data_IF_907411231974
#
_entry.id   IF_907411231974
#
_cell.length_a   1.000
_cell.length_b   1.000
_cell.length_c   1.000
_cell.angle_alpha   90.00
_cell.angle_beta   90.00
_cell.angle_gamma   90.00
#
_symmetry.space_group_name_H-M   'P 1'
#
loop_
_entity.id
_entity.type
_entity.pdbx_description
1 polymer ?
#
# COMPACT_ATOMS: atom_id res chain seq x y z
N UNK A 1 -4.57 19.02 4.84
CA UNK A 1 -5.29 18.21 5.33
C UNK A 1 -6.28 17.58 3.86
N UNK A 2 -5.97 16.52 3.84
CA UNK A 2 -6.60 16.07 2.78
C UNK A 2 -8.50 15.37 2.78
N UNK A 3 -8.26 16.57 1.80
CA UNK A 3 -10.30 16.92 2.07
C UNK A 3 -11.04 15.78 1.79
N UNK A 4 -10.62 14.54 1.57
CA UNK A 4 -11.27 13.10 1.22
C UNK A 4 -10.52 12.16 1.57
N UNK A 5 -10.82 11.41 2.53
CA UNK A 5 -10.12 10.68 3.58
C UNK A 5 -11.12 8.82 2.75
N UNK A 6 -10.61 8.12 2.01
CA UNK A 6 -10.97 7.14 1.71
C UNK A 6 -11.41 6.01 2.26
N UNK A 7 -12.09 5.50 2.65
CA UNK A 7 -13.00 4.69 3.37
C UNK A 7 -11.80 3.33 3.76
N UNK A 8 -11.81 3.20 4.96
CA UNK A 8 -11.30 2.14 5.91
C UNK A 8 -11.98 0.64 5.71
N UNK A 9 -11.16 -0.44 5.89
CA UNK A 9 -11.59 -1.45 6.18
C UNK A 9 -13.08 -1.50 7.48
N UNK A 10 -12.38 -0.59 8.47
CA UNK A 10 -13.74 -1.16 9.05
C UNK A 10 -14.45 -0.12 8.59
N UNK A 11 -14.74 0.81 8.24
CA UNK A 11 -16.10 1.26 7.61
C UNK A 11 -16.99 0.92 6.25
N UNK A 12 -16.37 0.23 6.16
CA UNK A 12 -16.73 -1.27 4.67
C UNK A 12 -17.62 -2.01 6.02
N UNK A 13 -16.73 -2.58 6.92
CA UNK A 13 -17.57 -3.25 7.51
C UNK A 13 -19.17 -2.76 8.27
N UNK A 14 -18.89 -1.95 8.68
CA UNK A 14 -19.88 -0.90 9.34
C UNK A 14 -21.14 -0.55 8.36
N UNK A 15 -20.36 -0.18 7.33
CA UNK A 15 -21.41 -0.42 6.03
C UNK A 15 -22.37 -2.11 5.74
N UNK A 16 -21.51 -3.17 5.67
CA UNK A 16 -22.03 -4.04 5.49
C UNK A 16 -23.02 -4.73 6.73
N UNK A 17 -22.64 -4.49 8.22
CA UNK A 17 -23.59 -4.54 9.04
C UNK A 17 -24.88 -3.69 8.88
N UNK A 18 -25.08 -2.10 8.31
CA UNK A 18 -25.95 -1.06 8.45
C UNK A 18 -26.82 -1.97 7.36
N UNK A 19 -26.48 -2.62 6.45
CA UNK A 19 -26.67 -3.49 4.90
C UNK A 19 -27.72 -4.08 5.62
N UNK A 20 -27.06 -5.20 6.47
CA UNK A 20 -27.26 -6.29 6.92
C UNK A 20 -28.49 -6.24 7.58
N UNK A 21 -28.65 -5.25 8.54
CA UNK A 21 -29.74 -4.70 9.96
C UNK A 21 -30.91 -3.74 8.90
N UNK A 22 -30.90 -3.87 7.61
CA UNK A 22 -31.67 -3.05 6.72
C UNK A 22 -31.79 -1.42 6.89
N UNK A 23 -30.89 -0.69 6.95
CA UNK A 23 -30.42 0.50 7.95
C UNK A 23 -30.82 1.55 6.52
N UNK A 24 -30.70 2.86 6.26
CA UNK A 24 -30.82 3.55 5.02
C UNK A 24 -29.35 4.15 5.06
N UNK A 25 -29.10 4.18 3.44
CA UNK A 25 -27.54 5.14 2.97
C UNK A 25 -27.47 6.18 4.47
N UNK A 26 -28.55 6.75 4.64
CA UNK A 26 -28.07 8.76 5.26
C UNK A 26 -27.85 7.84 6.84
N UNK A 27 -28.48 7.02 7.17
CA UNK A 27 -28.36 6.58 9.08
C UNK A 27 -26.54 5.96 8.45
N UNK A 28 -26.36 5.08 7.77
CA UNK A 28 -24.92 4.69 7.51
C UNK A 28 -24.23 5.36 7.33
N UNK A 29 -24.71 6.56 6.62
CA UNK A 29 -23.28 7.51 6.52
C UNK A 29 -22.89 8.27 7.48
N UNK A 30 -24.08 8.70 8.31
CA UNK A 30 -23.85 8.87 9.76
C UNK A 30 -23.25 8.72 10.87
N UNK A 31 -23.55 7.25 10.69
CA UNK A 31 -22.27 6.52 11.76
C UNK A 31 -20.70 6.50 11.35
N UNK A 32 -20.63 6.57 9.84
CA UNK A 32 -19.33 6.14 9.78
C UNK A 32 -18.42 7.83 9.21
N UNK A 33 -19.19 8.80 9.64
CA UNK A 33 -18.86 10.38 9.19
C UNK A 33 -18.61 10.74 7.98
N UNK A 34 -19.78 10.28 6.98
CA UNK A 34 -19.50 10.10 5.12
C UNK A 34 -20.68 10.46 4.47
N UNK A 35 -20.26 11.04 3.95
CA UNK A 35 -21.66 11.66 2.83
C UNK A 35 -22.76 10.47 2.30
N UNK A 36 -23.69 10.52 2.15
CA UNK A 36 -25.16 9.25 1.80
C UNK A 36 -24.25 8.32 0.59
N UNK A 37 -24.25 9.66 -0.35
CA UNK A 37 -24.22 9.74 -1.75
C UNK A 37 -22.93 8.42 -1.82
N UNK A 38 -21.46 8.89 -0.74
CA UNK A 38 -20.16 7.77 -0.68
C UNK A 38 -20.84 6.23 -0.26
N UNK A 39 -21.41 6.12 0.63
CA UNK A 39 -22.25 4.96 0.92
C UNK A 39 -22.78 4.27 -0.37
N UNK A 40 -23.39 4.79 -1.15
CA UNK A 40 -24.34 4.38 -2.28
C UNK A 40 -23.32 3.88 -3.18
N UNK A 41 -22.52 5.04 -3.41
CA UNK A 41 -21.56 4.67 -4.87
C UNK A 41 -20.70 3.67 -4.54
N UNK A 42 -20.20 3.33 -3.13
CA UNK A 42 -19.04 2.13 -2.92
C UNK A 42 -20.20 0.97 -3.20
N UNK A 43 -21.65 1.21 -2.68
CA UNK A 43 -22.30 -0.26 -2.32
C UNK A 43 -22.46 -0.45 -4.12
N UNK A 44 -22.91 0.51 -4.76
CA UNK A 44 -23.29 0.37 -6.28
C UNK A 44 -21.77 0.02 -6.99
N UNK A 45 -20.22 0.11 -6.75
CA UNK A 45 -19.62 -0.40 -7.54
C UNK A 45 -18.97 -1.60 -6.82
N UNK A 46 -18.95 -1.80 -5.77
CA UNK A 46 -18.97 -3.63 -4.82
C UNK A 46 -19.56 -4.40 -4.77
N UNK A 47 -20.89 -4.42 -5.42
CA UNK A 47 -22.03 -5.31 -5.44
C UNK A 47 -21.66 -7.04 -5.99
N UNK A 48 -22.10 -7.70 -5.73
CA UNK A 48 -21.45 -9.00 -6.63
C UNK A 48 -22.80 -10.29 -6.76
N UNK A 49 -22.47 -10.82 -7.51
CA UNK A 49 -23.53 -11.88 -7.74
C UNK A 49 -23.41 -12.57 -6.89
N UNK A 50 -24.20 -13.69 -6.34
CA UNK A 50 -24.00 -14.97 -5.81
C UNK A 50 -24.59 -16.19 -6.65
N UNK A 51 -23.56 -16.75 -7.31
CA UNK A 51 -24.33 -17.77 -8.42
C UNK A 51 -25.10 -18.84 -8.07
N UNK A 52 -25.40 -19.10 -6.85
CA UNK A 52 -26.41 -19.99 -6.25
C UNK A 52 -27.79 -19.95 -7.00
N UNK A 53 -28.02 -19.69 -8.23
CA UNK A 53 -29.34 -19.29 -7.89
C UNK A 53 -29.74 -19.75 -9.77
N UNK A 54 -30.54 -20.91 -9.78
CA UNK A 54 -30.67 -21.52 -11.01
C UNK A 54 -31.75 -20.72 -12.66
N UNK A 55 -32.08 -19.63 -11.84
CA UNK A 55 -32.64 -19.20 -13.42
C UNK A 55 -32.20 -17.57 -13.55
N UNK A 56 -31.26 -17.01 -13.21
CA UNK A 56 -30.85 -15.64 -13.42
C UNK A 56 -31.76 -14.90 -13.11
N UNK A 57 -33.43 -14.92 -12.38
CA UNK A 57 -34.02 -13.66 -12.83
C UNK A 57 -33.69 -12.23 -12.12
N UNK A 58 -33.87 -10.89 -12.78
CA UNK A 58 -33.47 -10.21 -12.32
C UNK A 58 -34.49 -9.66 -10.84
N UNK A 59 -34.05 -9.48 -9.59
CA UNK A 59 -34.62 -9.06 -8.49
C UNK A 59 -35.30 -7.54 -8.56
N UNK A 60 -37.48 -7.31 -8.83
CA UNK A 60 -37.23 -6.17 -8.54
C UNK A 60 -37.00 -5.17 -7.57
N UNK A 61 -37.12 -6.11 -6.06
CA UNK A 61 -36.34 -5.40 -4.97
C UNK A 61 -35.08 -4.56 -5.01
N UNK A 62 -34.11 -4.85 -6.00
CA UNK A 62 -32.84 -4.13 -6.49
C UNK A 62 -32.42 -3.00 -7.35
N UNK A 63 -33.65 -2.46 -8.05
CA UNK A 63 -34.44 -1.41 -8.64
C UNK A 63 -34.21 -0.05 -7.69
N UNK A 64 -34.28 -0.43 -6.36
CA UNK A 64 -34.54 0.68 -4.97
C UNK A 64 -33.44 0.65 -4.42
N UNK A 65 -33.07 1.12 -3.78
CA UNK A 65 -31.95 1.03 -2.38
C UNK A 65 -32.28 0.10 -1.26
N UNK A 66 -31.95 -0.44 -1.03
CA UNK A 66 -29.80 -0.20 -1.02
C UNK A 66 -29.47 -1.35 -2.24
N UNK A 67 -29.94 -1.65 -3.27
CA UNK A 67 -29.21 -2.14 -4.65
C UNK A 67 -28.68 -3.44 -3.74
N UNK A 68 -29.07 -3.69 -3.05
CA UNK A 68 -27.97 -5.54 -2.61
C UNK A 68 -29.33 -6.48 -1.65
N UNK A 69 -29.24 -7.27 -1.11
CA UNK A 69 -30.04 -8.57 -0.57
C UNK A 69 -29.62 -8.76 1.17
N UNK A 70 -28.22 -7.80 1.22
CA UNK A 70 -27.86 -7.95 2.39
C UNK A 70 -29.12 -8.22 3.49
N UNK A 71 -29.89 -7.04 4.02
CA UNK A 71 -31.08 -7.42 4.36
C UNK A 71 -31.92 -7.54 4.26
N UNK A 72 -32.71 -8.60 2.93
CA UNK A 72 -33.41 -8.90 2.65
C UNK A 72 -34.27 -10.45 3.15
N UNK A 73 -35.17 -10.11 3.74
CA UNK A 73 -35.99 -11.17 4.54
C UNK A 73 -36.30 -12.53 3.85
N UNK A 74 -35.98 -12.56 2.56
CA UNK A 74 -36.36 -13.65 1.78
C UNK A 74 -34.64 -14.32 1.32
N UNK A 75 -33.82 -13.60 1.71
CA UNK A 75 -32.34 -13.77 2.00
C UNK A 75 -32.06 -15.23 1.19
N UNK A 76 -32.53 -16.78 1.96
CA UNK A 76 -32.27 -17.75 2.61
C UNK A 76 -33.12 -18.86 1.56
N UNK A 77 -34.32 -18.20 0.99
CA UNK A 77 -35.21 -18.83 -0.15
C UNK A 77 -34.75 -18.78 -1.01
N UNK A 78 -34.83 -19.96 -1.88
CA UNK A 78 -34.27 -20.14 -3.28
C UNK A 78 -35.27 -19.78 -4.41
N UNK A 79 -35.66 -18.38 -4.98
CA UNK A 79 -36.76 -18.64 -5.61
C UNK A 79 -36.82 -18.10 -7.33
N UNK A 80 -35.40 -18.47 -7.48
CA UNK A 80 -34.90 -18.14 -9.32
C UNK A 80 -34.11 -16.89 -9.24
N UNK A 81 -34.81 -15.39 -8.79
CA UNK A 81 -33.92 -14.39 -8.21
C UNK A 81 -32.35 -14.00 -8.00
N UNK A 82 -31.52 -14.14 -9.35
CA UNK A 82 -30.29 -13.10 -9.20
C UNK A 82 -30.01 -12.38 -7.81
N UNK A 83 -29.21 -12.92 -6.68
CA UNK A 83 -28.85 -12.88 -5.86
C UNK A 83 -28.00 -11.80 -5.49
N UNK A 84 -27.76 -10.35 -5.13
CA UNK A 84 -26.67 -9.56 -5.10
C UNK A 84 -26.45 -9.00 -3.58
N UNK A 85 -25.82 -9.38 -3.26
CA UNK A 85 -24.65 -8.60 -2.00
C UNK A 85 -23.30 -7.93 -2.02
N UNK A 86 -23.53 -6.84 -0.78
CA UNK A 86 -21.96 -6.22 -0.73
C UNK A 86 -21.62 -6.92 0.52
N UNK A 87 -20.13 -7.12 0.22
CA UNK A 87 -19.06 -8.21 1.39
C UNK A 87 -18.08 -7.14 1.50
N UNK A 88 -17.38 -6.34 2.78
CA UNK A 88 -16.40 -5.61 2.82
C UNK A 88 -15.49 -5.97 2.81
N UNK A 89 -14.74 -7.65 2.97
CA UNK A 89 -13.66 -7.69 2.81
C UNK A 89 -13.60 -7.87 1.10
N UNK A 90 -14.31 -8.27 0.49
CA UNK A 90 -14.13 -8.20 -1.26
C UNK A 90 -13.82 -7.16 -1.41
N UNK A 91 -14.43 -6.00 -1.06
CA UNK A 91 -14.80 -4.24 -1.37
C UNK A 91 -13.53 -3.77 -1.38
N UNK A 92 -12.75 -4.00 0.24
CA UNK A 92 -11.40 -3.70 0.63
C UNK A 92 -10.19 -4.28 -0.74
N UNK A 93 -10.69 -5.68 -0.70
CA UNK A 93 -9.49 -6.97 -1.92
C UNK A 93 -9.49 -5.61 -3.08
N UNK A 94 -10.64 -5.12 -3.67
CA UNK A 94 -10.62 -4.52 -4.86
C UNK A 94 -10.43 -3.08 -4.93
N UNK A 95 -10.58 -2.37 -3.45
CA UNK A 95 -9.81 -0.96 -3.47
C UNK A 95 -8.66 -1.13 -3.90
N UNK A 96 -7.47 -2.03 -2.74
CA UNK A 96 -5.90 -2.38 -2.68
C UNK A 96 -5.77 -3.17 -4.37
N UNK A 97 -6.55 -3.86 -4.99
CA UNK A 97 -6.10 -4.19 -6.49
C UNK A 97 -5.80 -2.55 -7.67
N UNK A 98 -7.02 -2.20 -7.05
CA UNK A 98 -7.55 -0.52 -8.08
C UNK A 98 -5.83 0.39 -7.62
N UNK A 99 -5.77 0.26 -6.15
CA UNK A 99 -4.31 1.15 -6.04
C UNK A 99 -3.09 0.21 -6.29
N UNK A 100 -3.07 -0.70 -6.62
CA UNK A 100 -1.83 -1.17 -7.06
C UNK A 100 -1.67 -1.14 -8.70
N UNK A 101 -3.17 -1.66 -9.21
CA UNK A 101 -2.84 -1.36 -10.71
C UNK A 101 -2.87 -0.24 -11.38
N UNK A 102 -3.21 0.53 -10.35
CA UNK A 102 -3.18 2.26 -10.93
C UNK A 102 -1.89 2.53 -10.77
N UNK A 103 -0.88 2.29 -10.19
CA UNK A 103 0.56 2.12 -9.66
C UNK A 103 1.47 1.37 -10.56
N UNK A 104 0.79 0.46 -11.41
CA UNK A 104 1.48 -0.60 -11.43
C UNK A 104 1.12 -0.45 -13.51
N UNK A 105 2.47 0.44 -13.88
CA UNK A 105 2.32 0.22 -15.40
C UNK A 105 3.42 1.32 -15.70
N UNK A 106 4.69 1.24 -16.60
CA UNK A 106 5.40 2.16 -17.68
C UNK A 106 4.23 2.08 -18.74
N UNK A 107 3.80 3.18 -19.22
CA UNK A 107 3.68 3.43 -20.62
C UNK A 107 4.61 2.68 -21.56
N UNK A 108 4.48 0.85 -21.22
CA UNK A 108 5.49 0.32 -22.13
C UNK A 108 4.76 0.09 -23.43
N UNK A 109 3.54 0.65 -24.03
CA UNK A 109 2.99 0.89 -24.92
C UNK A 109 3.30 2.33 -26.02
N UNK A 110 4.50 2.83 -25.70
CA UNK A 110 4.62 4.11 -26.00
C UNK A 110 6.30 3.73 -26.72
N UNK A 111 6.55 4.38 -28.53
CA UNK A 111 7.57 4.51 -29.68
C UNK A 111 8.93 4.57 -28.15
N UNK A 112 8.46 5.55 -27.89
CA UNK A 112 9.60 6.30 -26.89
C UNK A 112 10.36 4.80 -25.68
N UNK A 113 9.34 4.31 -25.80
CA UNK A 113 9.98 2.89 -24.92
C UNK A 113 11.04 1.74 -25.55
N UNK A 114 10.51 2.03 -26.88
CA UNK A 114 10.93 1.01 -27.79
C UNK A 114 12.47 1.43 -28.37
N UNK A 115 12.56 2.45 -28.86
CA UNK A 115 13.31 3.15 -29.08
C UNK A 115 14.48 3.23 -27.92
N UNK A 116 14.48 3.97 -26.72
CA UNK A 116 15.17 3.23 -25.49
C UNK A 116 15.87 2.03 -25.34
N UNK A 117 14.47 0.86 -25.47
CA UNK A 117 15.02 -0.83 -25.17
C UNK A 117 16.09 -0.96 -26.31
N UNK A 118 16.15 -0.58 -27.51
CA UNK A 118 16.85 -0.63 -28.59
C UNK A 118 18.41 0.01 -28.53
N UNK A 119 18.42 1.28 -27.91
CA UNK A 119 19.50 1.76 -27.87
C UNK A 119 20.18 1.03 -26.45
N UNK A 120 19.64 0.55 -25.57
CA UNK A 120 19.96 -0.06 -24.09
C UNK A 120 20.45 -1.25 -24.53
N UNK A 121 19.38 -1.93 -24.91
CA UNK A 121 19.81 -3.44 -25.78
C UNK A 121 21.28 -3.66 -26.61
N UNK A 122 21.50 -2.96 -27.90
CA UNK A 122 22.58 -2.58 -28.15
C UNK A 122 23.63 -2.08 -27.65
N UNK A 123 23.40 -1.34 -26.63
CA UNK A 123 24.99 -1.05 -25.70
C UNK A 123 25.21 -2.00 -24.69
N UNK A 124 24.47 -2.94 -24.25
CA UNK A 124 24.39 -4.20 -23.30
C UNK A 124 25.24 -5.14 -24.20
N UNK A 125 24.84 -5.07 -25.07
CA UNK A 125 25.57 -6.73 -25.78
C UNK A 125 26.93 -6.36 -26.55
N UNK A 126 27.06 -4.64 -26.75
CA UNK A 126 28.32 -4.62 -26.58
C UNK A 126 29.27 -4.59 -25.32
N UNK A 127 29.10 -4.91 -24.65
CA UNK A 127 29.88 -4.70 -23.14
C UNK A 127 29.51 -3.71 -22.62
N UNK A 128 28.93 -3.09 -22.48
CA UNK A 128 28.69 -0.92 -22.11
C UNK A 128 28.22 -1.47 -21.00
N UNK A 129 28.74 -0.94 -19.54
CA UNK A 129 27.66 -0.02 -18.31
C UNK A 129 26.60 0.37 -18.31
N UNK A 130 25.57 0.16 -17.75
CA UNK A 130 24.13 1.02 -18.13
C UNK A 130 24.24 2.62 -17.61
N UNK A 131 25.41 3.04 -16.81
CA UNK A 131 25.81 4.30 -16.81
C UNK A 131 26.19 5.30 -17.78
N UNK A 132 27.33 4.22 -18.51
CA UNK A 132 27.51 5.02 -19.37
C UNK A 132 26.61 4.74 -20.74
N UNK A 133 25.80 4.26 -21.08
CA UNK A 133 24.40 3.83 -22.51
C UNK A 133 23.99 5.31 -21.87
N UNK A 134 23.24 5.61 -20.36
CA UNK A 134 22.25 7.15 -20.23
C UNK A 134 23.06 7.91 -19.90
N UNK A 135 24.30 7.90 -19.99
CA UNK A 135 25.23 9.06 -20.17
C UNK A 135 25.56 10.34 -21.44
N UNK A 136 25.46 9.29 -22.09
CA UNK A 136 26.41 8.98 -23.74
C UNK A 136 24.75 9.53 -24.75
N UNK A 137 23.27 8.83 -23.87
CA UNK A 137 22.35 8.87 -25.32
C UNK A 137 21.20 9.74 -24.18
N UNK A 138 21.71 10.38 -23.30
CA UNK A 138 20.84 11.40 -22.67
C UNK A 138 19.23 11.20 -22.51
N UNK A 139 19.76 9.85 -21.75
CA UNK A 139 18.10 9.11 -21.80
C UNK A 139 17.12 10.00 -20.64
N UNK A 140 16.26 10.02 -20.58
CA UNK A 140 14.71 10.38 -19.33
C UNK A 140 15.02 9.15 -18.11
N UNK A 141 15.39 8.29 -18.44
CA UNK A 141 15.40 6.89 -17.53
C UNK A 141 16.44 6.98 -16.46
N UNK A 142 16.12 7.38 -14.95
CA UNK A 142 17.07 7.01 -13.99
C UNK A 142 17.55 5.32 -13.97
N UNK A 143 18.98 4.93 -13.89
CA UNK A 143 19.46 3.75 -13.65
C UNK A 143 18.98 2.41 -12.67
N UNK A 144 18.30 3.59 -11.53
CA UNK A 144 17.35 2.48 -10.74
C UNK A 144 15.80 1.92 -11.62
N UNK A 145 15.55 2.45 -12.47
CA UNK A 145 14.52 2.43 -13.22
C UNK A 145 14.53 1.46 -14.13
N UNK A 146 15.86 1.30 -15.10
CA UNK A 146 16.34 0.72 -15.85
C UNK A 146 16.77 -0.87 -15.11
N UNK A 147 17.37 -0.75 -13.81
CA UNK A 147 17.74 -2.01 -13.13
C UNK A 147 15.94 -2.83 -13.15
N UNK A 148 15.15 -1.76 -12.79
CA UNK A 148 13.44 -2.57 -12.41
C UNK A 148 12.85 -3.02 -13.45
N UNK A 149 12.92 -2.85 -14.62
CA UNK A 149 13.15 -2.91 -15.72
C UNK A 149 13.03 -4.16 -16.15
N UNK A 150 14.50 -4.26 -16.56
CA UNK A 150 15.46 -5.71 -16.51
C UNK A 150 14.84 -7.08 -15.89
N UNK A 151 14.83 -6.24 -14.72
CA UNK A 151 14.54 -7.73 -13.74
C UNK A 151 12.81 -7.87 -13.84
N UNK A 152 11.82 -7.19 -14.42
CA UNK A 152 10.32 -7.31 -14.34
C UNK A 152 10.79 -7.92 -16.16
N UNK A 153 11.79 -8.31 -16.92
CA UNK A 153 11.86 -8.59 -18.09
C UNK A 153 10.32 -7.60 -19.10
N UNK A 154 10.53 -6.18 -18.65
CA UNK A 154 10.09 -4.92 -20.07
C UNK A 154 11.30 -4.69 -21.16
N UNK A 155 11.93 -5.18 -20.70
CA UNK A 155 13.40 -4.59 -22.01
C UNK A 155 14.13 -6.14 -22.66
N UNK A 156 13.96 -5.98 -23.79
CA UNK A 156 14.14 -7.19 -24.69
C UNK A 156 15.91 -7.76 -23.80
N UNK A 157 16.74 -7.44 -23.18
CA UNK A 157 17.98 -7.70 -21.94
C UNK A 157 17.00 -8.40 -20.59
N UNK A 158 18.40 -9.10 -20.40
CA UNK A 158 18.23 -10.08 -18.71
C UNK A 158 18.66 -9.74 -18.30
N UNK A 159 18.63 -10.00 -16.62
CA UNK A 159 19.74 -9.86 -15.66
C UNK A 159 21.18 -10.78 -16.43
N UNK A 160 20.98 -11.62 -16.99
CA UNK A 160 22.10 -12.24 -17.29
C UNK A 160 23.21 -12.09 -18.44
N UNK A 161 22.84 -10.84 -19.04
CA UNK A 161 23.37 -9.71 -20.05
C UNK A 161 24.20 -9.11 -18.94
N UNK A 162 23.84 -8.66 -17.76
CA UNK A 162 24.84 -7.77 -16.89
C UNK A 162 25.67 -8.02 -16.48
N UNK A 163 27.25 -7.66 -16.58
CA UNK A 163 28.54 -7.83 -16.07
C UNK A 163 28.16 -8.42 -14.72
N UNK A 164 27.38 -7.67 -14.07
CA UNK A 164 27.76 -8.08 -12.23
C UNK A 164 26.72 -8.28 -11.60
N UNK A 165 25.08 -7.80 -12.10
CA UNK A 165 23.91 -8.17 -11.61
C UNK A 165 23.91 -9.63 -11.18
N UNK A 166 24.15 -10.96 -11.65
CA UNK A 166 24.17 -12.12 -11.82
C UNK A 166 24.89 -12.75 -10.13
N UNK A 167 26.05 -12.16 -10.67
CA UNK A 167 27.51 -12.07 -9.18
C UNK A 167 27.19 -11.83 -8.17
N UNK A 168 26.19 -10.81 -7.92
CA UNK A 168 25.63 -10.70 -6.00
C UNK A 168 24.75 -11.08 -5.89
N UNK A 169 24.87 -11.97 -5.00
CA UNK A 169 23.58 -12.70 -3.87
C UNK A 169 22.97 -11.82 -3.58
N UNK A 170 21.97 -12.11 -3.51
CA UNK A 170 20.45 -11.19 -2.85
C UNK A 170 20.87 -11.25 -1.17
N UNK A 171 21.01 -9.80 -0.42
CA UNK A 171 21.09 -9.82 0.64
C UNK A 171 20.05 -9.91 1.57
N UNK A 172 20.13 -11.05 2.63
CA UNK A 172 19.63 -12.01 3.54
C UNK A 172 18.64 -10.76 3.87
N UNK A 173 17.19 -10.53 3.92
CA UNK A 173 16.61 -9.66 4.78
C UNK A 173 15.93 -10.13 5.58
N UNK A 174 16.69 -9.96 7.08
CA UNK A 174 15.62 -10.64 8.20
C UNK A 174 14.64 -9.33 8.70
N UNK A 175 13.39 -10.12 8.90
CA UNK A 175 12.07 -9.80 9.26
C UNK A 175 12.65 -9.72 10.61
N UNK A 176 12.68 -8.58 11.40
CA UNK A 176 12.82 -8.38 12.79
C UNK A 176 11.52 -8.94 13.21
N UNK A 177 11.83 -9.56 14.68
CA UNK A 177 10.34 -9.24 15.41
C UNK A 177 9.06 -8.55 15.20
N UNK A 178 7.84 -8.26 15.15
CA UNK A 178 7.35 -7.16 15.55
C UNK A 178 7.23 -7.19 17.14
N UNK A 179 7.54 -5.72 17.42
CA UNK A 179 7.84 -4.99 18.67
C UNK A 179 6.03 -5.61 19.09
N UNK A 180 5.94 -6.23 20.52
CA UNK A 180 5.01 -5.91 21.06
C UNK A 180 4.12 -4.86 21.43
N UNK A 181 2.55 -5.05 21.76
CA UNK A 181 1.62 -4.34 21.77
C UNK A 181 1.61 -3.54 22.86
N UNK A 182 2.19 -4.31 23.85
CA UNK A 182 2.11 -3.82 25.29
C UNK A 182 3.21 -2.92 25.91
N UNK A 183 4.37 -3.65 24.87
CA UNK A 183 5.62 -2.63 25.22
C UNK A 183 5.62 -1.15 24.59
N UNK A 184 4.73 -0.76 23.22
CA UNK A 184 4.24 0.38 22.89
C UNK A 184 3.72 1.19 23.58
N UNK A 185 2.69 0.72 24.91
CA UNK A 185 2.38 1.62 25.60
C UNK A 185 2.34 2.54 26.36
N UNK A 186 2.39 3.82 26.22
CA UNK A 186 3.07 4.56 27.27
C UNK A 186 4.43 5.25 26.84
N UNK A 187 4.57 4.64 25.41
CA UNK A 187 6.06 5.20 24.21
C UNK A 187 5.30 5.45 22.84
N UNK A 188 4.65 5.80 23.03
CA UNK A 188 3.85 6.81 22.08
C UNK A 188 4.59 7.98 21.69
N UNK A 189 4.55 8.81 20.41
CA UNK A 189 5.08 10.30 20.19
C UNK A 189 3.83 10.79 21.04
N UNK A 190 2.51 10.88 21.14
CA UNK A 190 1.77 11.53 21.88
C UNK A 190 2.08 11.54 23.57
N UNK A 191 1.97 9.85 23.87
CA UNK A 191 2.77 9.86 24.88
C UNK A 191 3.87 11.00 25.81
N UNK A 192 5.04 10.77 24.67
CA UNK A 192 5.90 11.74 24.59
C UNK A 192 5.39 13.00 24.68
N UNK A 193 5.16 14.07 23.66
CA UNK A 193 4.64 15.23 23.24
C UNK A 193 3.50 15.97 24.83
N UNK A 194 2.94 15.22 25.38
CA UNK A 194 2.05 15.20 26.64
C UNK A 194 3.04 15.06 27.50
N UNK A 195 3.51 14.31 28.04
CA UNK A 195 4.93 14.39 28.86
C UNK A 195 5.54 15.22 29.08
N UNK A 196 6.42 15.97 27.60
CA UNK A 196 6.96 17.05 27.52
C UNK A 196 6.11 18.82 28.03
N UNK A 197 4.80 18.26 27.89
CA UNK A 197 3.90 19.35 28.12
C UNK A 197 3.49 19.29 29.74
N UNK A 198 3.99 18.13 30.38
CA UNK A 198 3.53 18.37 31.64
C UNK A 198 4.63 18.75 32.41
N UNK A 199 5.75 18.04 32.22
CA UNK A 199 7.24 19.11 33.01
C UNK A 199 7.57 20.34 32.36
N UNK A 200 6.75 20.24 31.28
CA UNK A 200 7.45 22.09 30.81
C UNK A 200 8.89 21.72 30.53
N UNK A 201 8.98 20.87 29.44
CA UNK A 201 10.68 20.37 29.30
C UNK A 201 10.84 21.08 27.60
N UNK A 202 11.52 21.86 27.33
CA UNK A 202 11.96 22.45 25.97
C UNK A 202 13.08 21.88 25.40
N UNK A 203 13.72 21.24 26.14
CA UNK A 203 15.16 20.09 25.31
C UNK A 203 15.44 18.93 26.34
N UNK A 204 15.58 17.87 25.00
CA UNK A 204 15.88 16.40 25.58
C UNK A 204 16.96 15.81 24.72
N UNK A 205 17.58 14.87 25.58
CA UNK A 205 18.42 14.16 24.78
C UNK A 205 17.95 12.83 23.93
N UNK A 206 18.44 12.39 23.06
CA UNK A 206 18.30 11.74 22.00
C UNK A 206 19.26 10.58 22.09
N UNK A 207 19.05 9.03 22.29
CA UNK A 207 19.91 8.16 22.59
C UNK A 207 20.06 7.29 21.77
N UNK A 208 21.38 6.71 20.60
CA UNK A 208 20.59 5.64 19.90
C UNK A 208 22.08 4.88 19.66
N UNK A 209 21.88 3.53 19.01
CA UNK A 209 23.13 2.73 18.74
C UNK A 209 23.20 2.61 17.16
N UNK A 210 24.60 2.74 17.06
CA UNK A 210 24.89 2.28 15.30
C UNK A 210 25.65 1.15 15.61
N UNK A 211 25.06 0.39 15.29
CA UNK A 211 25.98 -0.94 15.39
C UNK A 211 26.30 -1.08 13.49
N UNK A 212 27.89 -1.55 14.03
CA UNK A 212 28.66 -2.31 12.66
C UNK A 212 28.09 -3.66 12.22
N UNK A 213 29.28 -3.85 12.04
CA UNK A 213 29.64 -6.12 12.08
C UNK A 213 28.98 -6.19 12.91
N UNK A 214 28.43 -7.30 13.27
CA UNK A 214 27.61 -8.27 14.33
C UNK A 214 28.68 -8.60 14.82
N UNK A 215 29.00 -8.41 16.41
CA UNK A 215 29.96 -9.01 17.10
C UNK A 215 31.38 -7.67 17.10
N UNK A 216 30.73 -7.14 16.65
CA UNK A 216 31.78 -5.53 16.37
C UNK A 216 31.99 -4.48 17.37
N UNK A 217 32.82 -3.16 17.43
CA UNK A 217 32.43 -2.33 18.52
C UNK A 217 30.91 -1.55 18.00
N UNK A 218 30.43 -0.61 19.11
CA UNK A 218 28.99 0.02 18.61
C UNK A 218 29.22 1.18 19.13
N UNK A 219 28.52 2.16 18.69
CA UNK A 219 28.39 3.53 18.43
C UNK A 219 27.61 4.10 19.11
N UNK A 220 27.43 4.46 20.44
CA UNK A 220 26.24 4.57 21.43
C UNK A 220 25.83 6.60 20.50
N UNK A 221 25.24 6.89 20.11
CA UNK A 221 24.95 8.38 19.77
C UNK A 221 23.62 8.75 20.93
N UNK A 222 24.48 10.27 21.10
CA UNK A 222 23.35 11.34 21.23
C UNK A 222 23.06 12.48 20.60
N UNK A 223 21.63 12.57 20.89
CA UNK A 223 21.18 14.14 19.82
C UNK A 223 20.36 14.96 21.23
N UNK A 224 21.80 16.32 21.06
CA UNK A 224 20.65 17.18 21.87
C UNK A 224 19.53 17.70 20.83
N UNK A 225 18.49 18.05 21.32
CA UNK A 225 17.33 18.63 20.62
C UNK A 225 17.52 20.20 20.25
N UNK A 226 17.90 20.82 21.21
CA UNK A 226 18.06 22.48 21.54
C UNK A 226 19.25 23.04 20.53
N UNK A 227 19.89 22.28 20.20
CA UNK A 227 21.11 22.68 18.86
C UNK A 227 21.69 22.00 18.01
N UNK A 228 20.75 20.96 17.74
CA UNK A 228 21.43 19.80 16.48
C UNK A 228 22.85 19.51 16.69
N UNK A 229 23.41 19.25 18.07
CA UNK A 229 24.18 18.70 17.88
C UNK A 229 24.74 17.51 18.67
N UNK A 230 25.55 16.48 17.46
CA UNK A 230 25.22 14.72 17.76
C UNK A 230 26.82 14.50 18.11
N UNK A 231 26.48 13.95 19.64
CA UNK A 231 28.18 13.20 19.78
C UNK A 231 27.84 11.70 19.79
N UNK A 232 28.90 10.95 19.96
CA UNK A 232 28.75 9.21 20.11
C UNK A 232 30.22 9.24 20.77
N UNK A 233 29.99 8.00 21.95
CA UNK A 233 30.80 6.98 22.48
C UNK A 233 31.23 5.45 21.98
N UNK A 234 32.51 5.27 21.46
CA UNK A 234 32.77 3.77 21.08
C UNK A 234 32.52 3.20 22.62
N UNK A 235 31.88 1.77 22.07
CA UNK A 235 31.56 0.82 23.36
C UNK A 235 32.14 -0.30 22.53
N UNK A 236 32.83 -1.48 23.32
CA UNK A 236 33.02 -2.54 23.10
C UNK A 236 32.00 -3.16 23.11
N UNK A 237 31.59 -4.09 22.39
CA UNK A 237 30.31 -5.51 22.55
C UNK A 237 30.42 -6.51 23.02
#
# INVERSE_FOLDING_TARGET
MTKHKHLTLSDRNDIQLGLERGETFKAIGQLILKDPTTVSKEVKRNKQIRDSTSNNLPCPLLNKATFVCNGCPKRRQNRGYQKIFYLAKQAQKQYEQTLVEAREGTPLNSQTFWDMDKIISDGIKKGQHIYHILKTHNLDASSSTLYRYIRKGYLSIAPIDLARAVKFKERRKSKLPSIPKEAKKGRSYEDFQNYLALHQLDSWLEMDTVMGRMGGKVLLTFNLSFCNFIFARLLDN
#
